data_IF_778004888395
#
_entry.id   IF_778004888395
#
_cell.length_a   1.000
_cell.length_b   1.000
_cell.length_c   1.000
_cell.angle_alpha   90.00
_cell.angle_beta   90.00
_cell.angle_gamma   90.00
#
_symmetry.space_group_name_H-M   'P 1'
#
loop_
_entity.id
_entity.type
_entity.pdbx_description
1 polymer ?
#
# COMPACT_ATOMS: atom_id res chain seq x y z
N UNK A 1 -11.29 14.24 -10.91
CA UNK A 1 -11.04 14.75 -8.94
C UNK A 1 -11.17 16.27 -8.72
N UNK A 2 -12.16 16.67 -8.37
CA UNK A 2 -12.33 17.93 -7.84
C UNK A 2 -11.75 18.17 -6.52
N UNK A 3 -11.21 19.34 -6.79
CA UNK A 3 -10.60 20.06 -5.63
C UNK A 3 -11.43 20.72 -4.81
N UNK A 4 -11.32 21.04 -3.33
CA UNK A 4 -12.00 22.22 -2.44
C UNK A 4 -11.07 23.10 -3.14
N UNK A 5 -11.50 24.59 -3.75
CA UNK A 5 -11.10 25.93 -3.54
C UNK A 5 -10.77 26.58 -2.66
N UNK A 6 -11.72 25.99 -1.64
CA UNK A 6 -12.33 26.59 0.20
C UNK A 6 -11.33 26.72 1.01
N UNK A 7 -10.28 25.75 0.88
CA UNK A 7 -9.67 25.24 2.22
C UNK A 7 -10.26 24.51 3.39
N UNK A 8 -9.26 23.92 4.47
CA UNK A 8 -9.78 22.62 5.01
C UNK A 8 -11.35 22.27 5.25
N UNK A 9 -12.27 20.94 4.62
CA UNK A 9 -13.23 21.03 5.62
C UNK A 9 -14.58 22.00 4.74
N UNK A 10 -14.49 22.86 4.10
CA UNK A 10 -15.11 23.50 3.56
C UNK A 10 -16.24 22.63 2.87
N UNK A 11 -17.45 23.13 2.86
CA UNK A 11 -18.63 22.30 2.02
C UNK A 11 -19.00 22.59 1.02
N UNK A 12 -17.73 22.89 -0.23
CA UNK A 12 -17.69 23.52 -1.50
C UNK A 12 -18.01 21.86 -2.22
N UNK A 13 -18.35 21.22 -1.38
CA UNK A 13 -19.08 19.81 -2.28
C UNK A 13 -20.69 19.56 -2.53
N UNK A 14 -21.27 19.41 -3.69
CA UNK A 14 -22.65 19.38 -3.75
C UNK A 14 -22.86 18.06 -3.19
N UNK A 15 -24.07 17.67 -1.99
CA UNK A 15 -24.60 16.50 -2.00
C UNK A 15 -24.27 15.64 -3.36
N UNK A 16 -24.14 14.44 -3.58
CA UNK A 16 -23.60 13.46 -4.23
C UNK A 16 -22.24 13.92 -4.97
N UNK A 17 -22.01 15.07 -5.04
CA UNK A 17 -20.62 14.69 -5.79
C UNK A 17 -19.29 14.25 -5.38
N UNK A 18 -19.04 13.37 -6.22
CA UNK A 18 -17.76 12.25 -6.27
C UNK A 18 -16.21 13.23 -5.89
N UNK A 19 -16.11 13.36 -4.80
CA UNK A 19 -14.95 14.23 -3.93
C UNK A 19 -13.24 13.41 -4.21
N UNK A 20 -13.45 12.28 -4.62
CA UNK A 20 -12.60 11.48 -4.73
C UNK A 20 -11.96 10.63 -6.12
N UNK A 21 -11.46 9.43 -6.07
CA UNK A 21 -11.25 9.12 -7.60
C UNK A 21 -12.17 8.29 -8.47
N UNK A 22 -12.07 9.05 -9.58
CA UNK A 22 -13.54 7.98 -9.99
C UNK A 22 -13.26 6.50 -10.90
N UNK A 23 -12.30 6.11 -10.45
CA UNK A 23 -11.43 5.14 -10.75
C UNK A 23 -11.14 4.22 -9.79
N UNK A 24 -11.91 3.35 -9.49
CA UNK A 24 -11.36 2.79 -8.05
C UNK A 24 -10.88 1.80 -8.06
N UNK A 25 -10.87 1.36 -9.65
CA UNK A 25 -10.93 0.03 -10.36
C UNK A 25 -9.44 0.32 -11.45
N UNK A 26 -8.63 1.46 -10.92
CA UNK A 26 -7.67 1.81 -11.74
C UNK A 26 -6.49 2.40 -10.83
N UNK A 27 -5.35 1.68 -11.07
CA UNK A 27 -4.21 2.44 -10.64
C UNK A 27 -3.41 2.85 -11.78
N UNK A 28 -3.24 4.69 -11.37
CA UNK A 28 -2.60 5.64 -12.25
C UNK A 28 -0.94 5.77 -11.69
N UNK A 29 -0.17 6.15 -12.67
CA UNK A 29 0.86 6.39 -11.97
C UNK A 29 2.01 7.45 -13.04
N UNK A 30 2.03 8.82 -12.74
CA UNK A 30 3.00 9.27 -13.33
C UNK A 30 4.36 9.37 -13.20
N UNK A 31 4.95 9.47 -14.50
CA UNK A 31 6.34 9.14 -14.54
C UNK A 31 6.92 10.26 -14.65
N UNK A 32 8.06 11.44 -13.96
CA UNK A 32 8.11 12.41 -14.63
C UNK A 32 9.98 12.22 -14.94
N UNK A 33 10.14 12.85 -15.88
CA UNK A 33 11.10 12.40 -16.95
C UNK A 33 12.40 13.58 -16.17
N UNK A 34 12.10 14.65 -15.51
CA UNK A 34 12.93 15.83 -15.26
C UNK A 34 12.96 15.90 -13.60
N UNK A 35 13.73 16.84 -13.08
CA UNK A 35 13.55 17.36 -11.65
C UNK A 35 12.89 18.49 -11.98
N UNK A 36 12.01 19.03 -12.71
CA UNK A 36 11.29 20.57 -13.51
C UNK A 36 9.76 19.94 -12.77
N UNK A 37 9.94 18.85 -12.71
CA UNK A 37 8.55 18.13 -13.05
C UNK A 37 7.43 18.66 -14.31
N UNK A 38 8.07 18.97 -15.45
CA UNK A 38 7.48 19.47 -16.49
C UNK A 38 7.20 18.70 -17.65
N UNK A 39 7.61 17.42 -17.52
CA UNK A 39 7.37 16.52 -18.67
C UNK A 39 6.53 15.21 -17.26
N UNK A 40 5.57 14.31 -18.37
CA UNK A 40 5.29 13.41 -17.18
C UNK A 40 4.83 12.33 -18.60
N UNK A 41 4.73 11.02 -18.21
CA UNK A 41 3.73 10.68 -18.62
C UNK A 41 2.92 9.73 -17.65
N UNK A 42 1.56 9.10 -18.05
CA UNK A 42 0.86 8.61 -17.37
C UNK A 42 0.51 7.44 -17.68
N UNK A 43 1.09 6.45 -16.89
CA UNK A 43 0.66 4.95 -16.85
C UNK A 43 -0.38 4.58 -16.02
N UNK A 44 -1.51 3.19 -16.34
CA UNK A 44 -2.87 3.12 -16.15
C UNK A 44 -2.33 1.46 -16.13
N UNK A 45 -2.89 0.61 -14.78
CA UNK A 45 -3.60 -0.82 -14.70
C UNK A 45 -4.62 -0.75 -13.85
N UNK A 46 -5.69 -1.94 -14.36
CA UNK A 46 -6.37 -2.26 -14.03
C UNK A 46 -6.48 -3.85 -12.79
N UNK A 47 -5.24 -4.13 -12.71
CA UNK A 47 -4.99 -5.42 -12.07
C UNK A 47 -5.00 -4.72 -10.03
N UNK A 48 -4.82 -3.45 -10.08
CA UNK A 48 -4.92 -3.48 -8.58
C UNK A 48 -5.76 -1.77 -8.41
N UNK A 49 -6.08 -1.03 -7.24
CA UNK A 49 -6.94 -0.20 -7.47
C UNK A 49 -5.75 0.50 -7.15
N UNK A 50 -6.06 2.28 -6.76
CA UNK A 50 -5.22 3.12 -7.19
C UNK A 50 -3.80 2.50 -5.35
N UNK A 51 -2.47 3.14 -5.44
CA UNK A 51 -2.03 3.05 -4.47
C UNK A 51 -1.54 3.85 -3.83
N UNK A 52 -1.97 5.40 -4.02
CA UNK A 52 -2.21 6.22 -3.44
C UNK A 52 -3.42 6.94 -3.55
N UNK A 53 -3.84 7.57 -2.21
CA UNK A 53 -4.86 8.17 -2.11
C UNK A 53 -5.52 8.57 -0.82
N UNK A 54 -6.94 9.05 -0.62
CA UNK A 54 -7.72 9.52 0.60
C UNK A 54 -7.25 8.23 1.77
N UNK A 55 -7.23 8.57 2.66
CA UNK A 55 -7.60 7.80 3.81
C UNK A 55 -6.04 7.44 3.83
N UNK A 56 -5.57 5.96 4.72
CA UNK A 56 -4.04 5.76 5.68
C UNK A 56 -3.25 5.66 4.18
N UNK A 57 -3.71 5.23 2.88
CA UNK A 57 -2.53 5.47 1.97
C UNK A 57 -1.70 6.39 0.75
N UNK A 58 -2.34 7.63 1.69
CA UNK A 58 -2.16 8.42 1.54
C UNK A 58 -0.96 9.50 2.24
N UNK A 59 -0.64 8.19 3.30
CA UNK A 59 0.59 8.85 4.10
C UNK A 59 1.66 7.49 4.22
N UNK A 60 1.74 6.86 3.22
CA UNK A 60 2.40 6.02 3.19
C UNK A 60 2.99 5.41 1.46
N UNK A 61 4.45 5.18 1.93
CA UNK A 61 4.99 5.24 0.16
C UNK A 61 4.41 3.36 0.07
N UNK A 62 3.74 3.39 -1.04
CA UNK A 62 3.44 2.13 -1.72
C UNK A 62 4.09 1.85 -2.87
N UNK A 63 5.34 2.52 -3.68
CA UNK A 63 5.72 2.22 -5.02
C UNK A 63 7.16 2.25 -4.41
N UNK A 64 7.93 1.35 -4.98
CA UNK A 64 9.72 0.80 -4.08
C UNK A 64 10.65 0.44 -5.50
N UNK A 65 11.43 1.06 -5.92
CA UNK A 65 12.33 1.07 -6.66
C UNK A 65 13.26 -0.58 -6.05
N UNK A 66 13.26 -1.61 -6.50
CA UNK A 66 14.20 -2.80 -6.34
C UNK A 66 15.27 -2.85 -6.65
N UNK A 67 15.98 -3.61 -6.25
CA UNK A 67 17.22 -3.68 -6.71
C UNK A 67 17.66 -4.51 -8.35
N UNK A 68 16.22 -5.31 -8.68
CA UNK A 68 16.09 -6.21 -9.97
C UNK A 68 15.79 -5.08 -11.24
N UNK A 69 15.53 -3.61 -10.79
CA UNK A 69 15.32 -2.07 -11.67
C UNK A 69 14.18 -2.18 -11.65
N UNK A 70 13.04 -3.14 -11.27
CA UNK A 70 11.91 -2.57 -11.50
C UNK A 70 11.12 -1.90 -10.36
N UNK A 71 10.15 -1.19 -10.28
CA UNK A 71 9.29 -0.27 -9.36
C UNK A 71 8.65 -1.19 -8.91
N UNK A 72 7.93 -1.90 -8.08
CA UNK A 72 6.81 -2.25 -7.27
C UNK A 72 5.82 -1.15 -6.82
N UNK A 73 4.83 -1.49 -6.81
CA UNK A 73 3.70 -0.67 -6.81
C UNK A 73 2.53 -1.67 -5.96
N UNK A 74 2.12 -1.36 -4.68
CA UNK A 74 1.64 -1.52 -4.06
C UNK A 74 -0.32 -1.15 -3.56
N UNK A 75 -0.87 -1.58 -3.64
CA UNK A 75 -2.44 -1.41 -3.42
C UNK A 75 -2.85 -2.07 -1.84
N UNK A 76 -3.30 -1.76 -1.46
CA UNK A 76 -3.94 -2.11 -0.27
C UNK A 76 -5.34 -2.04 -0.58
N UNK A 77 -6.02 -2.02 -1.88
CA UNK A 77 -7.68 -1.96 -1.69
C UNK A 77 -8.49 -1.50 -0.51
N UNK A 78 -7.89 -0.07 -0.15
CA UNK A 78 -8.53 0.20 0.94
C UNK A 78 -9.83 1.13 0.54
N UNK A 79 -10.31 1.31 -0.49
CA UNK A 79 -11.12 1.58 -1.50
C UNK A 79 -12.35 0.77 -0.79
N UNK A 80 -12.39 -0.32 -0.76
CA UNK A 80 -13.04 -0.95 -0.33
C UNK A 80 -13.57 -1.10 0.83
N UNK A 81 -13.55 -0.44 1.80
CA UNK A 81 -13.74 0.19 3.02
C UNK A 81 -14.73 1.30 2.71
N UNK A 82 -14.98 2.27 1.77
CA UNK A 82 -15.18 3.21 1.34
C UNK A 82 -17.30 2.84 1.21
N UNK A 83 -18.00 4.47 1.63
CA UNK A 83 -19.49 4.20 2.23
C UNK A 83 -19.96 4.45 1.24
N UNK A 84 -19.46 5.39 -0.12
CA UNK A 84 -20.33 5.67 -1.08
C UNK A 84 -19.68 4.53 -1.81
N UNK A 85 -20.89 3.52 -3.00
CA UNK A 85 -20.17 2.45 -3.65
C UNK A 85 -19.53 2.80 -4.72
N UNK A 86 -19.55 4.47 -5.33
CA UNK A 86 -18.81 4.71 -6.51
C UNK A 86 -17.42 4.79 -6.47
N UNK A 87 -16.64 5.08 -5.37
CA UNK A 87 -15.82 4.97 -4.62
C UNK A 87 -15.24 3.48 -4.13
N UNK A 88 -15.86 2.75 -4.05
CA UNK A 88 -15.63 1.30 -3.77
C UNK A 88 -14.90 0.29 -4.71
N UNK A 89 -13.35 -0.22 -4.29
CA UNK A 89 -12.69 -0.86 -5.72
C UNK A 89 -13.48 -2.50 -5.36
N UNK A 90 -13.66 -3.18 -6.19
CA UNK A 90 -13.65 -5.21 -6.28
C UNK A 90 -11.88 -5.40 -6.73
N UNK A 91 -11.37 -4.81 -6.78
CA UNK A 91 -9.90 -5.10 -7.13
C UNK A 91 -9.35 -5.58 -5.61
N UNK A 92 -8.74 -7.23 -5.66
CA UNK A 92 -8.08 -7.01 -4.27
C UNK A 92 -7.27 -6.24 -3.87
N UNK A 93 -6.36 -6.51 -2.88
CA UNK A 93 -5.34 -5.97 -2.43
C UNK A 93 -3.91 -6.99 -2.98
N UNK A 94 -2.98 -6.14 -3.99
CA UNK A 94 -2.00 -6.95 -4.97
C UNK A 94 -0.82 -5.70 -4.83
N UNK A 95 0.06 -6.29 -5.73
CA UNK A 95 0.53 -5.88 -6.14
C UNK A 95 1.64 -6.15 -7.53
N UNK A 96 1.92 -4.92 -8.30
CA UNK A 96 2.18 -4.91 -9.54
C UNK A 96 3.27 -4.82 -9.98
N UNK A 97 4.61 -4.20 -11.28
CA UNK A 97 5.65 -3.30 -11.07
C UNK A 97 5.43 -3.10 -12.42
N UNK A 98 6.55 -2.15 -12.25
CA UNK A 98 6.56 -0.80 -13.68
C UNK A 98 7.96 -1.25 -14.38
N UNK A 99 7.90 -1.66 -15.37
CA UNK A 99 9.69 -2.37 -15.68
C UNK A 99 10.27 -0.19 -16.16
N UNK A 100 11.03 0.12 -15.46
CA UNK A 100 12.00 1.30 -15.27
C UNK A 100 12.24 1.54 -17.12
N UNK A 101 12.95 0.64 -18.12
CA UNK A 101 13.68 1.09 -19.03
C UNK A 101 12.50 1.00 -19.98
N UNK A 102 11.15 0.29 -20.09
CA UNK A 102 9.90 0.83 -20.73
C UNK A 102 9.24 1.57 -20.04
N UNK A 103 9.40 2.39 -19.31
CA UNK A 103 8.30 3.26 -18.47
C UNK A 103 6.84 2.64 -18.65
N UNK A 104 6.61 1.47 -18.74
CA UNK A 104 4.86 0.69 -18.70
C UNK A 104 5.02 -0.34 -17.07
N UNK A 105 3.79 -0.76 -17.20
CA UNK A 105 3.54 -1.84 -16.23
C UNK A 105 4.43 -3.14 -16.85
N UNK A 106 4.75 -3.94 -15.83
CA UNK A 106 5.22 -5.30 -16.71
C UNK A 106 3.57 -6.06 -16.59
N UNK A 107 2.98 -6.25 -17.67
CA UNK A 107 2.10 -6.73 -18.21
C UNK A 107 1.89 -8.51 -17.82
N UNK A 108 2.71 -8.77 -17.45
CA UNK A 108 3.52 -10.39 -16.99
C UNK A 108 3.03 -10.57 -15.46
N UNK A 109 3.29 -9.44 -14.97
CA UNK A 109 3.40 -9.50 -13.65
C UNK A 109 2.15 -9.22 -12.50
N UNK A 110 1.46 -9.87 -11.65
CA UNK A 110 0.45 -9.84 -11.16
C UNK A 110 0.42 -10.39 -9.74
N UNK A 111 0.71 -10.08 -8.56
CA UNK A 111 0.38 -10.99 -6.80
C UNK A 111 -0.84 -10.87 -6.55
N UNK A 112 -2.14 -11.53 -5.87
CA UNK A 112 -2.96 -11.04 -5.58
C UNK A 112 -1.98 -11.60 -3.60
N UNK A 113 -2.23 -10.37 -3.28
CA UNK A 113 -2.00 -10.63 -1.93
C UNK A 113 -3.07 -10.70 -1.09
N UNK A 114 -3.96 -10.60 -1.46
CA UNK A 114 -5.31 -10.71 -0.49
C UNK A 114 -5.62 -12.55 0.04
N UNK A 115 -5.72 -12.79 -1.47
CA UNK A 115 -5.94 -14.15 -1.76
C UNK A 115 -4.40 -15.10 -0.62
N UNK A 116 -3.43 -14.98 -0.75
CA UNK A 116 -2.10 -15.05 -0.13
C UNK A 116 -2.29 -14.98 1.63
N UNK A 117 -2.91 -13.43 2.16
CA UNK A 117 -3.32 -13.46 2.88
C UNK A 117 -4.78 -13.82 3.54
N UNK A 118 -5.08 -14.82 3.15
CA UNK A 118 -6.63 -15.19 3.49
C UNK A 118 -7.52 -14.29 3.91
N UNK A 119 -7.46 -13.32 2.86
CA UNK A 119 -8.74 -12.53 2.43
C UNK A 119 -7.96 -10.96 3.45
N UNK A 120 -7.25 -10.88 4.41
CA UNK A 120 -6.46 -9.65 4.90
C UNK A 120 -5.76 -9.07 3.86
N UNK A 121 -6.19 -7.57 3.94
CA UNK A 121 -5.05 -6.38 3.50
C UNK A 121 -3.98 -6.26 4.08
N UNK A 122 -3.14 -4.71 4.07
CA UNK A 122 -2.23 -4.32 4.43
C UNK A 122 -2.23 -3.14 4.52
N UNK A 123 -1.52 -2.57 5.22
CA UNK A 123 -1.57 -1.15 5.97
C UNK A 123 -0.36 0.07 5.29
N UNK A 124 0.49 -0.99 5.04
CA UNK A 124 1.93 0.01 4.64
C UNK A 124 2.73 -0.70 3.92
N UNK A 125 3.68 -0.82 3.84
CA UNK A 125 4.73 -1.60 2.84
C UNK A 125 6.54 -0.74 3.22
N UNK A 126 7.51 -1.50 2.85
CA UNK A 126 8.83 -1.08 3.31
C UNK A 126 9.86 -1.63 2.57
N UNK A 127 10.45 -1.24 1.47
CA UNK A 127 11.54 -2.04 1.31
C UNK A 127 12.70 -2.55 1.87
N UNK A 128 13.17 -3.77 1.72
CA UNK A 128 13.98 -4.43 2.61
C UNK A 128 15.64 -3.75 1.49
N UNK A 129 15.77 -5.07 0.55
CA UNK A 129 16.59 -5.34 0.01
C UNK A 129 16.19 -6.45 -1.44
N UNK A 130 17.07 -6.29 -2.23
CA UNK A 130 16.73 -7.43 -3.55
C UNK A 130 15.59 -7.05 -3.85
N UNK A 131 14.85 -8.11 -4.01
CA UNK A 131 13.24 -8.17 -3.78
C UNK A 131 12.33 -8.58 -2.73
N UNK A 132 12.49 -8.06 -1.36
CA UNK A 132 12.28 -8.28 -0.05
C UNK A 132 11.19 -7.14 0.01
N UNK A 133 10.19 -6.87 0.55
CA UNK A 133 9.43 -5.88 0.95
C UNK A 133 8.53 -6.98 2.77
N UNK A 134 8.51 -5.36 3.42
CA UNK A 134 7.93 -5.84 4.74
C UNK A 134 6.56 -5.22 4.80
N UNK A 135 5.76 -5.48 5.04
CA UNK A 135 4.13 -5.82 4.82
C UNK A 135 3.81 -5.35 6.08
N UNK A 136 3.18 -4.48 6.94
CA UNK A 136 2.03 -4.43 7.98
C UNK A 136 0.89 -4.23 7.62
N UNK A 137 0.43 -5.70 8.13
CA UNK A 137 -0.49 -6.50 7.58
C UNK A 137 -2.05 -6.18 8.79
N UNK A 138 -3.00 -6.54 8.39
CA UNK A 138 -4.62 -6.36 8.91
C UNK A 138 -4.57 -7.79 9.25
N UNK A 139 -4.88 -7.95 10.77
CA UNK A 139 -5.29 -9.06 11.73
C UNK A 139 -6.59 -9.85 10.67
N UNK A 140 -7.11 -9.11 9.74
CA UNK A 140 -8.29 -9.69 9.51
C UNK A 140 -8.91 -9.28 7.91
N UNK A 141 -9.64 -9.89 7.27
CA UNK A 141 -10.20 -9.16 5.92
C UNK A 141 -11.18 -8.11 6.47
N UNK A 142 -11.19 -7.20 5.42
CA UNK A 142 -11.98 -5.57 5.55
C UNK A 142 -13.61 -5.72 5.28
N UNK A 143 -14.23 -7.43 5.01
CA UNK A 143 -15.28 -7.71 5.41
C UNK A 143 -16.16 -7.88 7.14
N UNK A 144 -14.72 -7.83 7.69
CA UNK A 144 -14.66 -8.13 8.68
C UNK A 144 -14.84 -6.90 9.71
N UNK A 145 -15.34 -6.69 11.04
CA UNK A 145 -15.25 -5.65 11.86
C UNK A 145 -13.88 -5.17 12.97
N UNK A 146 -13.59 -4.21 13.09
CA UNK A 146 -12.41 -4.32 13.80
C UNK A 146 -11.04 -4.78 13.32
N UNK A 147 -11.13 -4.71 12.55
CA UNK A 147 -9.82 -5.36 11.75
C UNK A 147 -8.55 -4.08 12.07
N UNK A 148 -7.51 -4.07 12.27
CA UNK A 148 -6.37 -3.82 13.19
C UNK A 148 -4.83 -4.30 12.26
N UNK A 149 -4.18 -3.38 12.07
CA UNK A 149 -2.75 -3.73 11.19
C UNK A 149 -2.31 -3.62 12.76
N UNK A 150 -1.43 -4.97 12.72
CA UNK A 150 -0.62 -5.13 14.12
C UNK A 150 0.12 -6.80 13.61
N UNK A 151 0.19 -6.85 12.28
CA UNK A 151 1.32 -7.91 12.26
C UNK A 151 2.04 -7.82 10.82
N UNK A 152 3.24 -8.05 10.60
CA UNK A 152 4.36 -8.06 9.69
C UNK A 152 4.59 -9.71 8.93
N UNK A 153 4.50 -9.24 7.81
CA UNK A 153 5.06 -9.90 7.00
C UNK A 153 6.18 -9.86 6.00
N UNK A 154 6.87 -10.47 5.53
CA UNK A 154 7.83 -10.14 4.63
C UNK A 154 7.06 -11.01 3.30
N UNK A 155 7.22 -10.41 2.37
CA UNK A 155 7.09 -10.37 0.74
C UNK A 155 7.67 -10.36 -0.38
N UNK A 156 8.30 -11.85 -0.78
CA UNK A 156 9.41 -11.89 -1.74
C UNK A 156 8.85 -11.81 -2.91
N UNK A 157 8.92 -10.84 -4.09
CA UNK A 157 8.91 -10.85 -4.99
C UNK A 157 9.81 -11.77 -6.08
N UNK A 158 9.03 -12.32 -7.09
CA UNK A 158 9.62 -13.14 -8.20
C UNK A 158 9.17 -15.00 -7.83
N UNK A 159 9.53 -15.13 -6.21
CA UNK A 159 8.98 -16.38 -5.74
C UNK A 159 7.56 -16.29 -5.08
N UNK A 160 6.65 -15.04 -5.09
CA UNK A 160 5.38 -15.11 -4.84
C UNK A 160 5.41 -15.26 -3.17
N UNK A 161 5.56 -15.40 -2.60
CA UNK A 161 6.38 -15.84 -1.39
C UNK A 161 6.08 -14.91 -0.07
N UNK A 162 4.74 -15.17 0.36
CA UNK A 162 4.17 -14.07 1.97
C UNK A 162 4.63 -14.94 3.11
N UNK A 163 5.42 -14.53 4.29
CA UNK A 163 5.64 -15.29 5.40
C UNK A 163 5.24 -13.90 6.62
N UNK A 164 4.62 -14.71 7.04
CA UNK A 164 4.46 -13.73 8.38
C UNK A 164 5.61 -14.01 9.66
N UNK A 165 6.20 -13.06 10.08
CA UNK A 165 7.11 -12.85 10.93
C UNK A 165 6.87 -13.22 12.26
N UNK A 166 7.37 -14.41 12.75
CA UNK A 166 7.10 -15.29 14.44
C UNK A 166 8.41 -14.46 14.94
N UNK A 167 7.90 -14.38 16.63
CA UNK A 167 8.23 -14.04 17.77
C UNK A 167 8.62 -12.54 17.98
N UNK A 168 7.69 -11.68 17.23
CA UNK A 168 6.89 -10.81 17.92
C UNK A 168 5.80 -10.89 19.28
N UNK A 169 5.70 -9.72 19.75
CA UNK A 169 4.64 -9.24 20.97
C UNK A 169 3.51 -10.00 20.27
N UNK A 170 2.52 -10.51 21.75
CA UNK A 170 1.01 -10.86 21.01
C UNK A 170 0.59 -9.62 20.57
N UNK A 171 0.22 -10.04 19.12
CA UNK A 171 -1.24 -8.65 18.42
C UNK A 171 -1.56 -7.99 19.65
N UNK A 172 -2.39 -8.63 20.79
CA UNK A 172 -2.82 -7.71 21.79
C UNK A 172 -2.47 -6.56 22.48
N UNK A 173 -1.43 -6.63 22.50
CA UNK A 173 -0.46 -5.81 23.11
C UNK A 173 0.30 -4.85 22.21
N UNK A 174 0.48 -5.25 20.78
CA UNK A 174 1.05 -4.39 20.16
C UNK A 174 0.12 -2.96 19.81
N UNK A 175 0.58 -1.74 19.64
CA UNK A 175 -0.13 -0.35 19.26
C UNK A 175 0.88 -0.29 18.12
N UNK A 176 1.32 -0.51 17.61
CA UNK A 176 1.96 -0.03 16.55
C UNK A 176 3.28 -0.03 16.39
N UNK A 177 3.81 0.27 14.83
CA UNK A 177 5.43 -0.08 14.66
C UNK A 177 5.82 1.20 13.96
N UNK A 178 7.00 1.79 13.65
CA UNK A 178 7.69 2.34 13.41
C UNK A 178 7.44 2.92 12.38
N UNK A 179 7.38 3.99 12.11
CA UNK A 179 7.46 4.91 10.45
C UNK A 179 8.71 4.73 9.30
N UNK A 180 9.71 4.32 10.31
CA UNK A 180 11.11 3.89 9.19
C UNK A 180 11.53 2.81 9.78
N UNK A 181 12.04 1.98 8.63
CA UNK A 181 12.65 0.49 8.62
C UNK A 181 13.77 0.81 8.59
N UNK A 182 15.03 0.82 9.37
CA UNK A 182 16.66 0.33 8.62
C UNK A 182 16.47 -0.53 8.56
N UNK A 183 17.91 -0.60 7.18
CA UNK A 183 18.55 -2.35 6.61
C UNK A 183 20.09 -1.85 6.96
N UNK A 184 20.56 -3.39 7.73
CA UNK A 184 21.71 -3.01 7.48
C UNK A 184 22.10 -4.40 7.47
N UNK A 185 23.09 -4.76 6.94
CA UNK A 185 23.91 -6.29 6.67
C UNK A 185 22.78 -7.47 6.20
N UNK A 186 22.04 -7.41 5.55
CA UNK A 186 20.69 -8.07 5.60
C UNK A 186 19.58 -8.37 6.54
N UNK A 187 19.92 -7.45 7.55
CA UNK A 187 18.97 -7.39 8.97
C UNK A 187 18.01 -6.00 8.48
N UNK A 188 16.36 -6.62 8.82
CA UNK A 188 15.60 -5.63 8.71
C UNK A 188 15.20 -5.05 10.40
N UNK A 189 15.63 -3.83 10.79
CA UNK A 189 15.07 -3.73 11.98
C UNK A 189 14.05 -2.27 12.01
N UNK A 190 12.75 -2.55 12.47
CA UNK A 190 11.75 -1.76 12.89
C UNK A 190 11.66 -1.59 14.67
N UNK A 191 10.85 -0.39 15.19
CA UNK A 191 10.58 -0.35 16.11
C UNK A 191 8.79 -1.08 16.83
N UNK A 192 8.95 -1.55 17.79
CA UNK A 192 7.53 -1.89 17.78
C UNK A 192 7.22 -1.38 19.41
N UNK A 193 5.98 -0.83 19.22
CA UNK A 193 5.27 -0.09 20.57
C UNK A 193 4.36 -1.43 21.34
N UNK A 194 4.30 -1.59 22.45
CA UNK A 194 3.63 -2.25 23.08
C UNK A 194 2.85 -1.55 23.98
N UNK A 195 1.46 -2.25 24.61
CA UNK A 195 0.48 -1.27 25.67
C UNK A 195 1.08 -1.50 26.91
N UNK A 196 1.97 -2.56 27.34
CA UNK A 196 2.28 -2.77 28.10
C UNK A 196 3.47 -2.24 28.88
N UNK A 197 4.21 -1.15 27.89
CA UNK A 197 5.00 -0.23 28.15
C UNK A 197 6.67 -0.77 27.81
N UNK A 198 6.64 -2.14 27.30
CA UNK A 198 8.31 -2.49 26.85
C UNK A 198 8.24 -2.22 25.31
N UNK A 199 8.54 -1.34 24.80
CA UNK A 199 8.84 -0.87 23.57
C UNK A 199 10.12 -2.44 23.05
N UNK A 200 9.58 -2.61 21.71
CA UNK A 200 10.70 -3.92 21.29
C UNK A 200 10.77 -3.18 20.14
N UNK A 201 12.62 -4.33 19.50
CA UNK A 201 13.09 -3.04 18.52
C UNK A 201 13.61 -4.88 17.64
#
# INVERSE_FOLDING_TARGET
IKTDSGGQGSGAYEKDELQWTQYPNECHIAIFGDQTLNSHKVITTDKISYAAGRNRSQYYQMNWLADDGYVYVFSPSYAKTMSDSRQQTTLPAGVVRIDTKAEEFDAAYYYNLEEKANGASFLRTWYISGNYFLLLMYDRPFSETGYTANQLAVFKAGSEKLTYVSGLPSTDIISGFGNTLHVENGKAYIAATTTDGNPAI
#
